data_IF_934289611116
#
_entry.id   IF_934289611116
#
_cell.length_a   1.000
_cell.length_b   1.000
_cell.length_c   1.000
_cell.angle_alpha   90.00
_cell.angle_beta   90.00
_cell.angle_gamma   90.00
#
_symmetry.space_group_name_H-M   'P 1'
#
loop_
_entity.id
_entity.type
_entity.pdbx_description
1 polymer ?
#
# COMPACT_ATOMS: atom_id res chain seq x y z
N UNK A 1 -22.21 4.13 10.29
CA UNK A 1 -21.00 3.99 10.80
C UNK A 1 -19.72 5.02 10.22
N UNK A 2 -19.57 5.75 11.00
CA UNK A 2 -18.25 6.64 10.09
C UNK A 2 -17.03 6.07 10.28
N UNK A 3 -16.60 5.42 9.28
CA UNK A 3 -14.78 4.84 9.08
C UNK A 3 -14.09 5.89 9.47
N UNK A 4 -14.05 6.99 9.19
CA UNK A 4 -13.06 8.20 9.29
C UNK A 4 -12.64 9.06 10.94
N UNK A 5 -13.90 8.43 11.61
CA UNK A 5 -13.60 8.64 13.08
C UNK A 5 -12.79 8.19 14.07
N UNK A 6 -12.39 7.03 13.71
CA UNK A 6 -11.21 6.23 14.50
C UNK A 6 -9.54 6.53 14.29
N UNK A 7 -9.22 6.18 15.70
CA UNK A 7 -7.46 6.61 15.94
C UNK A 7 -6.70 6.56 15.08
N UNK A 8 -6.33 7.68 14.41
CA UNK A 8 -5.47 8.23 13.67
C UNK A 8 -4.02 6.70 13.55
N UNK A 9 -3.75 6.19 14.49
CA UNK A 9 -2.90 5.38 14.92
C UNK A 9 -3.42 4.07 14.26
N UNK A 10 -4.88 3.26 14.06
CA UNK A 10 -5.31 2.40 13.73
C UNK A 10 -5.66 2.89 11.94
N UNK A 11 -5.89 4.07 11.58
CA UNK A 11 -6.14 4.27 10.56
C UNK A 11 -4.89 3.73 9.37
N UNK A 12 -3.44 4.63 10.17
CA UNK A 12 -2.41 4.38 9.80
C UNK A 12 -1.48 2.98 9.74
N UNK A 13 -1.94 2.03 10.78
CA UNK A 13 -2.31 0.07 10.84
C UNK A 13 -2.64 -0.36 9.70
N UNK A 14 -3.86 0.48 9.04
CA UNK A 14 -4.60 -0.47 7.95
C UNK A 14 -4.50 0.27 6.60
N UNK A 15 -3.50 1.36 6.29
CA UNK A 15 -2.98 1.90 5.82
C UNK A 15 -1.68 0.78 5.44
N UNK A 16 -0.86 0.40 6.16
CA UNK A 16 0.01 -0.74 6.84
C UNK A 16 -0.11 -1.40 5.93
N UNK A 17 -1.59 -2.02 6.30
CA UNK A 17 -1.64 -3.54 5.91
C UNK A 17 -2.31 -3.84 4.49
N UNK A 18 -2.72 -2.92 4.13
CA UNK A 18 -3.47 -3.04 2.84
C UNK A 18 -1.86 -2.83 1.81
N UNK A 19 -1.03 -1.99 2.38
CA UNK A 19 0.14 -1.50 1.38
C UNK A 19 0.84 -2.52 1.59
N UNK A 20 1.61 -3.38 2.64
CA UNK A 20 1.97 -4.19 3.06
C UNK A 20 1.16 -5.55 1.96
N UNK A 21 0.22 -5.59 2.26
CA UNK A 21 -0.51 -6.97 1.52
C UNK A 21 -0.64 -6.57 -0.31
N UNK A 22 -0.65 -5.39 -0.46
CA UNK A 22 -0.47 -5.00 -2.22
C UNK A 22 1.06 -5.44 -2.53
N UNK A 23 1.99 -5.07 -2.11
CA UNK A 23 3.47 -5.10 -2.67
C UNK A 23 3.68 -6.93 -2.57
N UNK A 24 3.03 -7.60 -1.19
CA UNK A 24 3.25 -8.71 -1.22
C UNK A 24 3.01 -9.61 -2.39
N UNK A 25 1.80 -9.42 -2.99
CA UNK A 25 0.70 -9.55 -4.01
C UNK A 25 1.33 -9.49 -5.55
N UNK A 26 2.24 -8.20 -5.80
CA UNK A 26 2.96 -7.69 -6.63
C UNK A 26 4.29 -8.71 -6.98
N UNK A 27 5.05 -8.76 -5.68
CA UNK A 27 6.02 -9.68 -5.43
C UNK A 27 5.54 -11.00 -5.80
N UNK A 28 4.47 -11.59 -5.55
CA UNK A 28 4.13 -12.86 -6.01
C UNK A 28 3.64 -13.22 -6.86
N UNK A 29 3.21 -12.23 -7.87
CA UNK A 29 3.14 -12.02 -9.35
C UNK A 29 4.20 -12.18 -9.84
N UNK A 30 5.29 -11.43 -9.77
CA UNK A 30 6.38 -11.15 -10.02
C UNK A 30 7.21 -12.36 -10.23
N UNK A 31 7.04 -12.67 -9.04
CA UNK A 31 7.74 -14.31 -8.73
C UNK A 31 7.44 -15.55 -9.49
N UNK A 32 6.29 -15.06 -9.96
CA UNK A 32 5.48 -16.20 -10.58
C UNK A 32 5.60 -15.75 -12.07
N UNK A 33 5.80 -15.02 -12.69
CA UNK A 33 5.93 -14.71 -14.34
C UNK A 33 7.34 -15.01 -14.13
N UNK A 34 8.34 -14.98 -13.41
CA UNK A 34 9.82 -15.45 -13.82
C UNK A 34 9.94 -16.81 -13.32
N UNK A 35 9.21 -17.14 -12.63
CA UNK A 35 9.79 -18.55 -12.02
C UNK A 35 8.66 -19.66 -13.11
N UNK A 36 7.29 -19.43 -13.30
CA UNK A 36 6.39 -20.48 -14.24
C UNK A 36 5.70 -21.04 -13.63
N UNK A 37 5.74 -21.45 -12.15
CA UNK A 37 5.34 -21.77 -10.99
C UNK A 37 3.28 -22.17 -11.14
N UNK A 38 2.86 -21.38 -11.69
CA UNK A 38 1.63 -21.20 -11.86
C UNK A 38 1.06 -20.74 -13.62
N UNK A 39 0.46 -21.47 -14.52
CA UNK A 39 -0.02 -21.07 -15.64
C UNK A 39 -1.50 -20.32 -15.09
N UNK A 40 -1.39 -19.09 -14.39
CA UNK A 40 -2.53 -18.13 -14.57
C UNK A 40 -1.95 -16.64 -14.77
N UNK A 41 -3.68 -16.28 -15.20
CA UNK A 41 -2.74 -14.55 -15.84
C UNK A 41 -2.75 -13.79 -14.75
N UNK A 42 -1.34 -13.63 -14.35
CA UNK A 42 -0.79 -12.31 -13.35
C UNK A 42 -1.14 -11.46 -13.87
N UNK A 43 -1.98 -10.64 -14.80
CA UNK A 43 -2.53 -9.48 -15.21
C UNK A 43 -3.66 -8.52 -13.47
N UNK A 44 -4.76 -9.53 -13.45
CA UNK A 44 -5.37 -9.44 -12.44
C UNK A 44 -4.78 -9.18 -11.14
N UNK A 45 -3.68 -9.69 -10.89
CA UNK A 45 -3.10 -10.04 -9.60
C UNK A 45 -2.11 -8.60 -9.17
N UNK A 46 -1.74 -8.47 -10.82
CA UNK A 46 -0.58 -7.16 -10.49
C UNK A 46 -1.57 -5.96 -10.42
N UNK A 47 -2.74 -5.95 -10.82
CA UNK A 47 -3.50 -4.70 -10.72
C UNK A 47 -4.42 -4.67 -9.71
N UNK A 48 -4.80 -5.91 -8.94
CA UNK A 48 -5.11 -5.95 -7.46
C UNK A 48 -4.13 -5.54 -6.69
N UNK A 49 -2.71 -5.98 -6.53
CA UNK A 49 -1.99 -5.44 -5.43
C UNK A 49 -1.88 -3.89 -5.55
N UNK A 50 -1.22 -3.49 -6.93
CA UNK A 50 -0.90 -2.03 -7.81
C UNK A 50 -2.28 -0.98 -6.34
N UNK A 51 -3.94 -1.79 -7.02
CA UNK A 51 -4.95 -0.91 -6.22
C UNK A 51 -4.85 -0.90 -4.77
N UNK A 52 -4.24 -2.07 -4.02
CA UNK A 52 -4.33 -2.00 -2.58
C UNK A 52 -3.33 -1.18 -2.39
N UNK A 53 -2.30 -0.74 -2.55
CA UNK A 53 -1.58 0.15 -2.33
C UNK A 53 -1.73 0.97 -2.82
N UNK A 54 -2.45 1.86 -3.93
CA UNK A 54 -2.83 2.81 -4.21
C UNK A 54 -3.94 3.80 -2.94
N UNK A 55 -4.74 2.25 -2.37
CA UNK A 55 -5.13 2.59 -1.20
C UNK A 55 -5.00 2.50 0.11
N UNK A 56 -3.97 2.32 0.09
CA UNK A 56 -2.98 2.02 1.08
C UNK A 56 -2.22 3.33 1.64
N UNK A 57 -1.28 3.94 0.64
CA UNK A 57 -1.01 5.59 0.19
C UNK A 57 -2.29 6.65 0.34
N UNK A 58 -3.44 6.10 -0.18
CA UNK A 58 -4.34 7.53 0.01
C UNK A 58 -4.95 7.40 1.11
N UNK A 59 -4.55 6.48 2.01
CA UNK A 59 -5.01 6.38 3.74
C UNK A 59 -3.89 7.34 4.31
N UNK A 60 -2.69 6.86 3.94
CA UNK A 60 -1.46 7.88 4.64
C UNK A 60 -1.78 9.27 4.17
N UNK A 61 -1.74 9.39 3.25
CA UNK A 61 -1.92 11.31 2.69
C UNK A 61 -3.24 11.30 3.23
N UNK A 62 -4.46 10.48 3.57
CA UNK A 62 -5.47 11.20 3.95
C UNK A 62 -5.01 11.55 5.99
N UNK A 63 -4.49 10.99 6.30
CA UNK A 63 -3.97 10.64 7.82
C UNK A 63 -2.81 11.86 7.99
N UNK A 64 -2.00 11.96 7.44
CA UNK A 64 -1.49 13.47 7.22
C UNK A 64 -1.38 14.82 6.47
N UNK A 65 -2.74 14.63 6.15
CA UNK A 65 -3.56 15.96 6.33
C UNK A 65 -4.49 16.35 7.46
N UNK A 66 -4.88 15.76 8.34
CA UNK A 66 -4.67 15.73 9.43
C UNK A 66 -4.95 17.13 10.39
N UNK A 67 -5.33 17.77 10.82
CA UNK A 67 -4.65 18.68 11.49
C UNK A 67 -3.94 18.53 12.74
N UNK A 68 -5.20 18.17 13.19
CA UNK A 68 -4.29 17.28 15.06
C UNK A 68 -3.69 15.72 15.10
N UNK A 69 -2.64 15.96 14.87
CA UNK A 69 -2.18 14.32 14.62
C UNK A 69 -0.60 14.80 15.37
N UNK A 70 -0.44 13.31 16.67
CA UNK A 70 0.64 13.44 16.82
C UNK A 70 2.25 13.20 16.11
N UNK A 71 3.20 14.30 16.14
CA UNK A 71 4.44 14.33 15.44
C UNK A 71 5.12 12.84 15.37
N UNK A 72 4.66 11.92 16.03
CA UNK A 72 5.14 10.50 15.83
C UNK A 72 4.23 10.09 15.06
N UNK A 73 2.79 9.74 15.03
CA UNK A 73 2.42 9.51 13.90
C UNK A 73 2.67 10.11 12.25
N UNK A 74 2.74 11.70 12.33
CA UNK A 74 2.64 11.90 11.05
C UNK A 74 4.27 11.87 10.67
N UNK A 75 5.29 11.23 11.31
CA UNK A 75 6.49 10.81 10.56
C UNK A 75 6.31 9.15 10.19
N UNK A 76 5.65 8.72 10.78
CA UNK A 76 5.32 7.24 10.66
C UNK A 76 4.49 7.36 9.39
N UNK A 77 3.37 8.37 9.21
CA UNK A 77 2.85 8.40 7.70
C UNK A 77 3.45 8.86 6.24
N UNK A 78 4.76 9.47 6.69
CA UNK A 78 5.47 10.21 5.60
C UNK A 78 6.54 8.68 5.40
N UNK A 79 7.02 8.02 6.49
CA UNK A 79 7.58 6.83 6.02
C UNK A 79 7.02 5.56 5.34
N UNK A 80 5.36 5.74 5.86
CA UNK A 80 4.65 4.79 4.67
C UNK A 80 4.43 5.37 3.52
N UNK A 81 4.28 6.85 3.09
CA UNK A 81 4.03 7.21 2.07
C UNK A 81 5.50 6.96 1.23
N UNK A 82 6.39 6.80 1.78
CA UNK A 82 7.71 6.81 1.11
C UNK A 82 7.86 5.26 0.70
N UNK A 83 7.52 4.64 1.29
CA UNK A 83 8.04 3.01 1.11
C UNK A 83 6.91 2.57 0.15
N UNK A 84 5.43 3.23 0.02
CA UNK A 84 4.38 2.55 -0.97
C UNK A 84 4.54 3.59 -2.16
N UNK A 85 5.17 5.00 -2.00
CA UNK A 85 5.56 5.26 -3.40
C UNK A 85 6.88 4.77 -4.23
N UNK A 86 7.96 4.56 -3.41
CA UNK A 86 8.85 3.77 -3.96
C UNK A 86 8.53 2.42 -4.76
N UNK A 87 7.83 1.99 -4.17
CA UNK A 87 6.90 0.43 -4.33
C UNK A 87 6.23 0.15 -5.23
N UNK A 88 5.29 1.39 -5.26
CA UNK A 88 4.25 1.21 -6.85
C UNK A 88 5.52 2.34 -7.99
N UNK A 89 6.71 3.21 -7.59
CA UNK A 89 7.49 2.68 -9.01
C UNK A 89 8.16 2.15 -9.05
N UNK A 90 8.56 1.20 -8.39
CA UNK A 90 9.12 -0.15 -9.01
C UNK A 90 8.39 -1.12 -9.66
N UNK A 91 7.20 -1.23 -9.32
CA UNK A 91 6.37 -2.20 -10.04
C UNK A 91 5.86 -1.89 -11.31
N UNK A 92 5.53 -0.31 -11.16
CA UNK A 92 5.54 0.59 -12.75
C UNK A 92 6.43 0.52 -13.89
N UNK A 93 7.96 0.26 -13.57
CA UNK A 93 8.87 0.38 -13.76
C UNK A 93 9.17 -1.46 -14.07
N UNK A 94 8.98 -2.33 -13.69
CA UNK A 94 9.15 -3.49 -13.85
C UNK A 94 8.30 -4.72 -14.22
N UNK A 95 6.65 -4.38 -14.07
CA UNK A 95 5.81 -5.33 -14.92
C UNK A 95 5.41 -4.42 -16.36
#
# INVERSE_FOLDING_TARGET
>A
MNWMEKDEKLLLQRSFLFGATGIALCLLALANTYFELLQAPMGPLNGVGVALQFFGLSIAVLVLRKRKIQEETKDKAKQMILVLGVSLLFFFMVI
#
